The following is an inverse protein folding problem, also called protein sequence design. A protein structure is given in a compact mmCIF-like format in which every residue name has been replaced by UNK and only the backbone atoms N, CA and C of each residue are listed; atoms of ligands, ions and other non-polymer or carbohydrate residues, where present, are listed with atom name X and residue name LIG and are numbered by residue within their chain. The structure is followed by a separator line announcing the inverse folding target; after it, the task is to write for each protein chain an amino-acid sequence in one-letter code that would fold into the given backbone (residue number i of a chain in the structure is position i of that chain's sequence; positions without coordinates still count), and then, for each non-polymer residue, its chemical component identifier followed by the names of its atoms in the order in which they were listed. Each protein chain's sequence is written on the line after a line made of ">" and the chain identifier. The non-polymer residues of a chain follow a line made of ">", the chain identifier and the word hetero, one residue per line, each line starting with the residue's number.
data_IF_366229220600
#
_entry.id   IF_366229220600
#
_cell.length_a   1.000
_cell.length_b   1.000
_cell.length_c   1.000
_cell.angle_alpha   90.00
_cell.angle_beta   90.00
_cell.angle_gamma   90.00
#
_symmetry.space_group_name_H-M   'P 1'
#
loop_
_entity.id
_entity.type
_entity.pdbx_description
1 polymer ?
#
# COMPACT_ATOMS: atom_id res chain seq x y z
N UNK A 1 -13.74 33.23 -10.71
CA UNK A 1 -13.05 32.33 -10.23
C UNK A 1 -14.44 31.37 -9.42
N UNK A 2 -14.19 30.03 -9.76
CA UNK A 2 -14.74 29.13 -9.46
C UNK A 2 -14.38 27.85 -8.33
N UNK A 3 -14.39 27.47 -7.80
CA UNK A 3 -13.84 26.44 -6.37
C UNK A 3 -14.59 25.37 -6.42
N UNK A 4 -14.07 24.19 -7.21
CA UNK A 4 -13.86 22.87 -7.40
C UNK A 4 -13.37 22.29 -5.82
N UNK A 5 -14.24 21.39 -5.30
CA UNK A 5 -13.88 20.71 -3.80
C UNK A 5 -13.60 19.27 -4.81
N UNK A 6 -12.26 18.89 -4.37
CA UNK A 6 -11.65 17.10 -4.73
C UNK A 6 -11.18 16.99 -3.19
N UNK A 7 -10.07 15.59 -3.57
CA UNK A 7 -9.21 15.21 -3.04
C UNK A 7 -8.09 15.56 -3.57
N UNK A 8 -6.84 15.41 -2.34
CA UNK A 8 -5.43 15.32 -2.90
C UNK A 8 -5.25 14.32 -4.03
N UNK A 9 -4.68 14.49 -4.70
CA UNK A 9 -4.24 13.03 -5.54
C UNK A 9 -3.02 12.08 -4.71
N UNK A 10 -2.35 12.47 -3.89
CA UNK A 10 -0.91 12.38 -3.99
C UNK A 10 -0.95 11.49 -2.75
N UNK A 11 -0.86 11.29 -1.11
CA UNK A 11 -0.89 10.55 -0.51
C UNK A 11 -2.30 9.76 0.33
N UNK A 12 -2.34 8.76 0.91
CA UNK A 12 -3.53 8.32 1.40
C UNK A 12 -4.06 8.99 2.65
N UNK A 13 -3.56 10.32 2.74
CA UNK A 13 -4.02 11.04 4.46
C UNK A 13 -5.62 11.39 3.95
N UNK A 14 -5.82 11.24 1.86
CA UNK A 14 -6.99 11.77 1.91
C UNK A 14 -7.72 13.18 2.21
N UNK A 15 -6.98 14.11 1.58
CA UNK A 15 -7.19 15.68 2.17
C UNK A 15 -7.98 15.95 1.17
N UNK A 16 -9.02 17.28 1.56
CA UNK A 16 -10.03 17.30 1.02
C UNK A 16 -9.53 18.82 0.91
N UNK A 17 -9.70 19.70 -0.22
CA UNK A 17 -9.05 20.61 -0.66
C UNK A 17 -10.26 21.38 -1.87
N UNK A 18 -9.99 22.36 -1.87
CA UNK A 18 -10.50 23.29 -3.27
C UNK A 18 -9.79 23.73 -4.67
N UNK A 19 -9.81 23.32 -5.40
CA UNK A 19 -9.19 24.00 -6.76
C UNK A 19 -9.76 25.28 -6.94
N UNK A 20 -8.77 26.22 -7.23
CA UNK A 20 -9.63 27.80 -7.52
C UNK A 20 -9.26 27.67 -8.84
N UNK A 21 -10.52 28.24 -9.89
CA UNK A 21 -10.15 27.78 -11.54
C UNK A 21 -10.49 29.29 -11.35
N UNK A 22 -9.40 29.72 -12.70
CA UNK A 22 -10.30 30.64 -13.29
C UNK A 22 -10.20 30.89 -14.59
N UNK A 23 -11.16 31.01 -15.98
CA UNK A 23 -11.48 30.87 -17.45
C UNK A 23 -10.88 29.43 -17.79
N UNK A 24 -10.95 28.70 -16.99
CA UNK A 24 -10.65 27.03 -17.23
C UNK A 24 -9.59 26.94 -16.48
N UNK A 25 -9.14 27.82 -15.96
CA UNK A 25 -7.05 27.34 -15.93
C UNK A 25 -7.50 26.72 -14.30
N UNK A 26 -6.62 25.88 -13.59
CA UNK A 26 -6.58 25.80 -12.04
C UNK A 26 -5.46 27.09 -11.36
N UNK A 27 -5.70 27.92 -10.78
CA UNK A 27 -5.26 28.99 -10.43
C UNK A 27 -4.30 28.91 -8.94
N UNK A 28 -4.45 27.73 -8.31
CA UNK A 28 -4.69 27.81 -6.91
C UNK A 28 -5.43 26.71 -6.55
N UNK A 29 -4.94 26.12 -4.91
CA UNK A 29 -5.12 25.37 -4.11
C UNK A 29 -5.29 26.05 -2.69
N UNK A 30 -6.75 25.49 -2.18
CA UNK A 30 -7.49 25.69 -0.32
C UNK A 30 -7.41 24.63 -0.07
N UNK A 31 -7.27 24.84 1.39
CA UNK A 31 -7.19 23.67 2.13
C UNK A 31 -8.80 23.86 2.19
N UNK A 32 -9.61 22.67 2.53
CA UNK A 32 -11.36 22.60 2.80
C UNK A 32 -11.23 21.74 3.76
N UNK A 33 -12.41 21.88 4.80
CA UNK A 33 -12.55 21.22 5.73
C UNK A 33 -13.00 19.98 5.77
N UNK A 34 -11.87 18.61 5.97
CA UNK A 34 -12.09 17.32 5.26
C UNK A 34 -11.84 16.61 7.18
N UNK A 35 -12.36 15.32 7.16
CA UNK A 35 -12.16 14.59 8.22
C UNK A 35 -10.82 14.98 8.49
N UNK A 36 -9.69 14.18 7.86
CA UNK A 36 -8.41 14.01 8.44
C UNK A 36 -7.02 15.12 8.36
N UNK A 37 -7.26 15.97 7.25
CA UNK A 37 -6.70 17.25 7.29
C UNK A 37 -7.77 18.59 8.18
N UNK A 38 -8.31 18.66 8.49
CA UNK A 38 -9.31 19.29 9.11
C UNK A 38 -8.76 20.78 9.02
N UNK A 39 -9.23 21.13 7.05
CA UNK A 39 -8.51 22.46 7.11
C UNK A 39 -6.93 23.16 6.80
N UNK A 40 -5.93 21.90 7.05
CA UNK A 40 -4.72 22.09 6.46
C UNK A 40 -4.58 20.97 5.38
N UNK A 41 -3.75 21.62 4.26
CA UNK A 41 -3.03 20.90 3.44
C UNK A 41 -1.46 21.40 3.39
N UNK A 42 -0.45 20.38 3.14
CA UNK A 42 0.53 20.03 3.13
C UNK A 42 1.51 20.99 1.76
N UNK A 43 1.87 21.26 1.78
CA UNK A 43 3.03 21.62 0.24
C UNK A 43 2.35 20.92 -0.93
N UNK A 44 2.48 19.71 -1.12
CA UNK A 44 1.68 19.00 -2.39
C UNK A 44 0.32 19.16 -2.45
N UNK A 45 -0.47 19.41 -1.22
CA UNK A 45 -1.86 19.82 -1.53
C UNK A 45 -2.10 21.45 -2.02
N UNK A 46 -1.07 22.41 -1.57
CA UNK A 46 -1.51 23.90 -2.15
C UNK A 46 -0.95 23.67 -3.60
N UNK A 47 0.28 23.06 -3.52
CA UNK A 47 0.90 23.98 -5.26
C UNK A 47 0.80 22.61 -6.22
N UNK A 48 0.55 21.38 -6.00
CA UNK A 48 0.71 19.90 -6.61
C UNK A 48 -0.18 19.63 -7.81
N UNK A 49 -0.67 20.62 -8.61
CA UNK A 49 -1.84 21.12 -9.33
C UNK A 49 -1.92 21.33 -10.62
N UNK A 50 -0.41 21.71 -10.82
CA UNK A 50 0.32 22.23 -12.24
C UNK A 50 -0.19 21.23 -13.19
N UNK A 51 0.13 19.85 -12.99
CA UNK A 51 -0.08 18.85 -14.05
C UNK A 51 -1.60 18.97 -14.44
N UNK A 52 -2.34 19.32 -13.68
CA UNK A 52 -3.98 19.60 -13.99
C UNK A 52 -4.13 19.97 -15.63
N UNK A 53 -3.47 21.13 -15.67
CA UNK A 53 -3.54 22.81 -17.18
C UNK A 53 -3.27 22.09 -17.73
N UNK A 54 -1.85 21.00 -18.01
CA UNK A 54 -1.81 20.60 -19.21
C UNK A 54 -0.99 21.54 -20.36
N UNK A 55 -0.03 22.59 -19.40
CA UNK A 55 0.77 23.52 -20.42
C UNK A 55 1.83 22.94 -20.85
N UNK A 56 2.07 21.46 -21.16
CA UNK A 56 3.52 21.26 -21.83
C UNK A 56 4.50 22.12 -21.32
N UNK A 57 4.52 22.30 -19.81
CA UNK A 57 6.25 22.63 -19.78
C UNK A 57 6.68 21.78 -18.65
N UNK A 58 5.98 22.17 -17.38
CA UNK A 58 6.29 21.34 -16.56
C UNK A 58 6.86 19.62 -16.61
N UNK A 59 5.22 19.04 -16.98
CA UNK A 59 5.40 18.25 -17.09
C UNK A 59 4.55 17.58 -18.29
N UNK A 60 5.02 17.55 -19.71
CA UNK A 60 4.31 17.54 -20.96
C UNK A 60 3.26 16.28 -20.57
N UNK A 61 2.15 16.09 -20.83
CA UNK A 61 1.06 15.06 -21.01
C UNK A 61 0.82 14.19 -22.12
N UNK A 62 0.85 12.98 -22.36
CA UNK A 62 0.31 12.03 -23.62
C UNK A 62 -1.22 12.12 -23.75
N UNK A 63 -1.10 13.27 -25.09
CA UNK A 63 -2.82 13.16 -25.63
C UNK A 63 -2.69 12.39 -27.13
N UNK A 64 -1.98 11.72 -27.12
CA UNK A 64 -2.10 10.78 -28.21
C UNK A 64 -2.22 8.96 -27.91
N UNK A 65 -2.51 8.29 -28.58
CA UNK A 65 -2.23 6.63 -28.17
C UNK A 65 -1.06 6.99 -29.18
N UNK A 66 0.11 5.28 -28.81
CA UNK A 66 1.51 5.22 -29.61
C UNK A 66 1.44 3.92 -29.90
N UNK A 67 1.86 3.56 -30.85
CA UNK A 67 2.50 1.87 -31.44
C UNK A 67 3.86 1.84 -31.52
N UNK A 68 4.67 1.25 -31.00
CA UNK A 68 6.04 0.65 -31.41
C UNK A 68 5.56 -0.47 -31.91
N UNK A 69 5.90 -0.65 -33.64
CA UNK A 69 5.72 -1.44 -34.47
C UNK A 69 6.95 -2.74 -34.25
N UNK A 70 8.10 -2.08 -34.14
CA UNK A 70 9.00 -3.31 -33.56
C UNK A 70 9.66 -3.09 -32.67
N UNK A 71 10.11 -3.72 -31.68
CA UNK A 71 10.93 -3.66 -30.71
C UNK A 71 12.33 -3.01 -31.24
N UNK A 72 12.95 -1.84 -30.22
CA UNK A 72 13.79 -1.17 -30.26
C UNK A 72 13.72 -0.01 -31.33
N UNK A 73 12.16 0.22 -32.06
CA UNK A 73 11.79 1.27 -32.98
C UNK A 73 11.57 2.41 -32.02
N UNK A 74 11.24 3.16 -32.98
CA UNK A 74 9.92 4.52 -32.02
C UNK A 74 8.78 4.63 -32.03
N UNK A 75 8.43 4.91 -30.81
CA UNK A 75 6.77 4.98 -30.63
C UNK A 75 6.73 6.10 -31.70
N UNK A 76 5.40 5.90 -32.41
CA UNK A 76 4.74 6.39 -33.64
C UNK A 76 3.31 6.94 -33.10
N UNK A 77 2.86 7.90 -33.06
CA UNK A 77 1.24 8.52 -32.65
C UNK A 77 0.14 8.23 -33.53
N UNK A 78 -0.66 7.51 -33.08
CA UNK A 78 -1.56 6.69 -33.94
C UNK A 78 -3.00 6.82 -33.61
N UNK A 79 -3.68 6.89 -34.68
CA UNK A 79 -5.61 7.38 -34.18
C UNK A 79 -6.12 6.66 -32.73
N UNK A 80 -7.14 6.39 -32.51
CA UNK A 80 -7.54 5.57 -31.59
C UNK A 80 -8.18 4.56 -32.25
N UNK A 81 -8.95 4.64 -33.11
CA UNK A 81 -9.69 3.25 -33.42
C UNK A 81 -8.08 2.59 -33.93
N UNK A 82 -6.90 3.10 -34.53
CA UNK A 82 -5.53 2.04 -34.93
C UNK A 82 -5.23 1.32 -33.54
N UNK A 83 -4.86 2.26 -32.70
CA UNK A 83 -4.80 1.62 -31.37
C UNK A 83 -5.38 0.66 -30.80
N UNK A 84 -6.36 1.02 -30.91
CA UNK A 84 -7.71 0.04 -30.41
C UNK A 84 -7.68 -1.09 -30.84
N UNK A 85 -7.56 -1.38 -32.35
CA UNK A 85 -7.79 -2.56 -33.14
C UNK A 85 -5.82 -3.29 -33.09
N UNK A 86 -4.73 -2.91 -32.67
CA UNK A 86 -3.65 -3.34 -32.28
C UNK A 86 -3.85 -3.95 -31.05
N UNK A 87 -4.16 -3.22 -30.07
CA UNK A 87 -4.64 -4.12 -28.88
C UNK A 87 -5.47 -5.12 -28.62
N UNK A 88 -6.36 -4.87 -29.17
CA UNK A 88 -7.28 -6.10 -29.45
C UNK A 88 -6.71 -7.52 -29.93
N UNK A 89 -5.75 -6.95 -31.42
CA UNK A 89 -5.18 -8.08 -32.17
C UNK A 89 -4.25 -9.08 -31.60
N UNK A 90 -3.01 -8.23 -30.97
CA UNK A 90 -2.27 -8.55 -30.15
C UNK A 90 -2.50 -9.23 -29.22
N UNK A 91 -3.37 -8.77 -28.21
CA UNK A 91 -4.04 -9.50 -27.27
C UNK A 91 -4.65 -10.64 -27.47
N UNK A 92 -5.94 -11.00 -28.31
CA UNK A 92 -6.30 -11.98 -28.69
C UNK A 92 -5.48 -12.82 -29.31
N UNK A 93 -4.41 -12.60 -29.95
CA UNK A 93 -3.15 -13.72 -30.73
C UNK A 93 -2.71 -14.28 -29.48
N UNK A 94 -1.90 -13.50 -28.44
CA UNK A 94 -1.46 -14.01 -27.45
C UNK A 94 -2.71 -15.24 -26.61
N UNK A 95 -3.88 -14.87 -26.05
CA UNK A 95 -5.01 -15.49 -25.38
C UNK A 95 -5.07 -16.91 -26.40
N UNK A 96 -5.14 -16.78 -27.59
CA UNK A 96 -5.09 -17.65 -28.42
C UNK A 96 -4.20 -19.12 -28.47
N UNK A 97 -2.77 -18.16 -28.40
CA UNK A 97 -1.83 -18.93 -28.50
C UNK A 97 -1.41 -19.73 -27.16
N UNK A 98 -2.11 -19.05 -25.87
CA UNK A 98 -0.81 -19.19 -24.97
C UNK A 98 -1.82 -19.28 -23.30
N UNK A 99 -3.23 -18.91 -23.88
CA UNK A 99 -4.34 -19.16 -22.93
C UNK A 99 -4.49 -17.74 -22.27
N UNK A 100 -5.71 -17.39 -21.54
CA UNK A 100 -5.56 -16.47 -21.24
C UNK A 100 -4.88 -15.56 -19.73
N UNK A 101 -4.02 -16.85 -19.31
CA UNK A 101 -3.58 -16.75 -17.78
C UNK A 101 -2.07 -15.94 -18.55
N UNK A 102 -1.53 -15.97 -19.68
CA UNK A 102 -0.52 -15.60 -20.55
C UNK A 102 -0.43 -14.06 -20.04
N UNK A 103 -1.32 -13.10 -19.93
CA UNK A 103 -1.56 -11.85 -19.93
C UNK A 103 -1.87 -11.17 -18.14
N UNK A 104 -1.06 -10.81 -18.10
CA UNK A 104 -0.97 -9.69 -16.66
C UNK A 104 -1.66 -8.11 -16.87
N UNK A 105 -2.73 -7.95 -15.82
CA UNK A 105 -3.03 -6.57 -16.02
C UNK A 105 -2.49 -5.97 -14.54
N UNK A 106 -2.58 -4.84 -14.70
CA UNK A 106 -2.68 -3.66 -13.15
C UNK A 106 -3.63 -2.94 -13.35
N UNK A 107 -4.44 -2.99 -12.45
CA UNK A 107 -4.89 -1.80 -11.65
C UNK A 107 -4.09 -0.60 -10.87
N UNK A 108 -4.79 0.64 -10.61
CA UNK A 108 -3.26 2.00 -10.18
C UNK A 108 -3.75 2.19 -8.64
N UNK A 109 -3.48 2.23 -7.26
CA UNK A 109 -3.27 2.97 -6.70
C UNK A 109 -3.14 4.18 -7.00
N UNK A 110 -2.36 4.57 -7.81
CA UNK A 110 -2.05 5.93 -7.97
C UNK A 110 -3.13 6.73 -8.47
N UNK A 111 -3.75 6.08 -9.12
CA UNK A 111 -5.16 7.63 -10.07
C UNK A 111 -6.16 7.32 -8.60
N UNK A 112 -6.84 8.55 -8.93
CA UNK A 112 -7.95 8.51 -7.85
C UNK A 112 -9.22 7.62 -8.56
N UNK A 113 -9.53 7.14 -9.06
CA UNK A 113 -10.83 6.59 -9.78
C UNK A 113 -10.77 5.10 -9.32
N UNK A 114 -12.12 5.00 -8.26
CA UNK A 114 -12.41 3.69 -8.08
C UNK A 114 -12.75 3.12 -9.60
N UNK A 115 -13.28 3.27 -10.15
CA UNK A 115 -14.02 3.24 -11.42
C UNK A 115 -12.80 2.49 -12.44
N UNK A 116 -11.59 2.64 -12.23
CA UNK A 116 -11.12 2.58 -13.83
C UNK A 116 -10.54 1.38 -12.90
N UNK A 117 -10.55 1.39 -11.39
CA UNK A 117 -10.12 -0.19 -10.56
C UNK A 117 -10.89 -1.03 -10.99
N UNK A 118 -11.79 -1.09 -11.59
CA UNK A 118 -13.25 -1.54 -11.09
C UNK A 118 -13.37 -2.09 -12.82
N UNK A 119 -13.32 -1.45 -13.86
CA UNK A 119 -13.19 -1.82 -15.07
C UNK A 119 -12.25 -2.40 -15.64
N UNK A 120 -10.14 -1.79 -15.32
CA UNK A 120 -9.51 -3.22 -15.35
C UNK A 120 -9.68 -4.21 -14.71
N UNK A 121 -10.47 -4.73 -12.64
CA UNK A 121 -10.37 -6.23 -13.21
C UNK A 121 -11.42 -6.73 -13.74
N UNK A 122 -12.63 -6.35 -14.05
CA UNK A 122 -14.20 -6.31 -14.77
C UNK A 122 -13.38 -7.01 -16.73
N UNK A 123 -12.09 -6.12 -17.06
CA UNK A 123 -11.78 -6.46 -18.47
C UNK A 123 -10.91 -7.55 -18.36
N UNK A 124 -10.31 -8.05 -17.38
CA UNK A 124 -8.69 -9.17 -16.89
C UNK A 124 -9.85 -10.35 -16.61
N UNK A 125 -11.07 -10.09 -15.98
CA UNK A 125 -11.69 -11.11 -15.85
C UNK A 125 -12.77 -12.04 -17.02
N UNK A 126 -13.86 -10.65 -17.23
CA UNK A 126 -15.02 -11.11 -18.04
C UNK A 126 -14.55 -11.24 -19.40
N UNK A 127 -13.39 -10.22 -19.88
CA UNK A 127 -12.81 -10.44 -21.44
C UNK A 127 -11.90 -11.17 -21.93
N UNK A 128 -10.68 -10.90 -21.17
CA UNK A 128 -9.39 -11.53 -21.01
C UNK A 128 -9.82 -13.34 -20.62
N UNK A 129 -10.57 -13.15 -19.48
CA UNK A 129 -10.77 -14.74 -18.75
C UNK A 129 -9.48 -14.94 -17.94
N UNK A 130 -9.11 -14.02 -16.85
CA UNK A 130 -7.94 -14.57 -16.30
C UNK A 130 -8.25 -13.53 -14.89
N UNK A 131 -7.74 -14.10 -13.82
CA UNK A 131 -7.11 -13.31 -12.39
C UNK A 131 -6.39 -12.62 -12.21
N UNK A 132 -5.12 -12.67 -13.32
CA UNK A 132 -4.36 -12.19 -13.20
C UNK A 132 -4.33 -10.51 -13.39
N UNK A 133 -4.76 -9.92 -12.19
CA UNK A 133 -5.38 -8.42 -11.93
C UNK A 133 -4.60 -8.16 -10.61
N UNK A 134 -3.95 -7.11 -10.78
CA UNK A 134 -2.94 -6.54 -8.95
C UNK A 134 -2.81 -5.50 -9.02
N UNK A 135 -2.47 -5.24 -8.02
CA UNK A 135 -2.05 -3.43 -8.19
C UNK A 135 -0.62 -3.22 -7.51
N UNK A 136 -0.53 -1.74 -7.07
CA UNK A 136 0.66 -1.42 -6.42
C UNK A 136 0.75 -1.72 -4.83
N UNK A 137 -0.37 -2.02 -4.52
CA UNK A 137 -1.10 -2.79 -3.09
C UNK A 137 -0.02 -3.77 -2.70
N UNK A 138 0.29 -4.81 -3.58
CA UNK A 138 1.03 -5.57 -3.69
C UNK A 138 2.61 -5.73 -3.10
N UNK A 139 3.54 -4.74 -3.55
CA UNK A 139 4.65 -4.40 -3.01
C UNK A 139 4.22 -3.28 -2.19
N UNK A 140 3.53 -2.81 -1.60
CA UNK A 140 3.66 -1.85 -0.83
C UNK A 140 2.79 -2.19 0.68
N UNK A 141 1.88 -2.80 0.65
CA UNK A 141 0.86 -2.81 1.81
C UNK A 141 -0.12 -4.03 2.13
N UNK A 142 0.68 -4.63 1.05
CA UNK A 142 -0.26 -5.97 0.95
C UNK A 142 0.78 -7.18 2.45
N UNK A 143 1.50 -6.99 2.83
CA UNK A 143 1.79 -7.93 4.35
C UNK A 143 1.09 -7.22 4.99
N UNK A 144 0.58 -5.67 5.22
CA UNK A 144 -0.35 -5.24 6.04
C UNK A 144 -1.67 -5.65 5.74
N UNK A 145 -2.47 -6.03 4.98
CA UNK A 145 -3.62 -6.78 4.49
C UNK A 145 -3.76 -8.00 5.25
N UNK A 146 -2.34 -9.25 4.50
CA UNK A 146 -2.03 -10.36 4.98
C UNK A 146 -2.11 -10.69 6.42
N UNK A 147 -1.05 -9.80 6.71
CA UNK A 147 -0.61 -10.10 8.54
C UNK A 147 -2.04 -9.46 9.65
N UNK A 148 -2.73 -8.66 9.17
CA UNK A 148 -4.08 -7.83 9.68
C UNK A 148 -5.55 -9.03 9.24
N UNK A 149 -5.85 -9.81 8.60
CA UNK A 149 -6.46 -10.38 7.83
C UNK A 149 -6.16 -12.03 8.98
N UNK A 150 -4.69 -12.16 9.12
CA UNK A 150 -4.60 -13.21 9.84
C UNK A 150 -5.24 -13.12 11.30
N UNK A 151 -4.86 -11.96 11.95
CA UNK A 151 -4.47 -11.50 13.33
C UNK A 151 -6.27 -10.74 13.94
N UNK A 152 -6.29 -9.90 13.26
CA UNK A 152 -7.74 -9.06 13.72
C UNK A 152 -8.78 -9.21 12.80
N UNK A 153 -8.75 -9.96 11.40
CA UNK A 153 -9.91 -9.98 10.30
C UNK A 153 -10.06 -8.78 9.69
N UNK A 154 -9.30 -7.96 9.69
CA UNK A 154 -9.47 -6.97 8.96
C UNK A 154 -7.80 -6.26 8.44
N UNK A 155 -7.85 -5.73 7.03
CA UNK A 155 -6.84 -5.73 6.20
C UNK A 155 -6.23 -4.03 6.31
N UNK A 156 -6.64 -3.52 7.23
CA UNK A 156 -7.02 -2.12 7.31
C UNK A 156 -6.69 -1.19 8.66
N UNK A 157 -6.44 -0.01 8.55
CA UNK A 157 -6.07 0.94 10.03
C UNK A 157 -7.40 0.72 11.02
N UNK A 158 -7.32 0.03 12.23
CA UNK A 158 -8.40 -0.34 12.97
C UNK A 158 -8.79 0.73 13.39
N UNK A 159 -8.32 2.03 13.46
CA UNK A 159 -8.85 3.80 14.46
C UNK A 159 -8.58 4.55 13.16
N UNK A 160 -9.14 5.80 13.31
CA UNK A 160 -9.42 6.70 12.51
C UNK A 160 -8.18 7.84 12.56
N UNK A 161 -7.79 8.32 11.33
CA UNK A 161 -5.82 9.50 11.90
C UNK A 161 -6.37 10.19 12.72
N UNK A 162 -7.47 10.71 12.76
CA UNK A 162 -7.70 12.17 13.99
C UNK A 162 -7.37 11.29 15.22
N UNK A 163 -7.86 10.11 15.61
CA UNK A 163 -7.77 9.69 16.64
C UNK A 163 -6.85 9.63 17.27
N UNK A 164 -5.41 10.10 16.38
CA UNK A 164 -3.85 9.72 16.83
C UNK A 164 -3.90 11.10 17.98
N UNK A 165 -4.30 12.15 17.87
CA UNK A 165 -4.60 13.32 18.14
C UNK A 165 -4.41 13.27 20.03
N UNK A 166 -5.24 11.99 20.24
CA UNK A 166 -5.84 11.68 21.40
C UNK A 166 -5.32 10.34 22.93
N UNK A 167 -4.07 10.13 21.44
CA UNK A 167 -3.66 9.01 22.08
C UNK A 167 -2.53 9.31 23.14
N UNK A 168 -2.21 8.59 23.96
CA UNK A 168 -1.05 8.89 25.60
C UNK A 168 0.20 7.93 24.88
N UNK A 169 0.17 7.33 23.56
CA UNK A 169 1.50 7.24 23.42
C UNK A 169 1.54 6.63 21.55
N UNK A 170 2.17 7.29 21.10
CA UNK A 170 2.19 6.94 19.19
C UNK A 170 3.75 5.85 19.30
N UNK A 171 3.17 4.52 18.90
CA UNK A 171 4.64 4.03 18.31
C UNK A 171 4.86 3.55 17.22
N UNK A 172 5.87 4.73 16.42
CA UNK A 172 5.91 4.54 14.70
C UNK A 172 7.03 3.22 14.86
N UNK A 173 6.61 2.51 13.48
CA UNK A 173 7.49 1.30 13.34
C UNK A 173 7.74 1.39 11.84
N UNK A 174 8.95 1.86 11.06
CA UNK A 174 9.34 1.58 10.24
C UNK A 174 8.55 2.53 9.35
N UNK A 175 8.33 3.96 9.81
CA UNK A 175 7.32 5.13 8.99
C UNK A 175 8.15 6.52 9.39
N UNK A 176 8.14 7.22 7.75
CA UNK A 176 8.56 8.28 8.10
C UNK A 176 7.46 9.28 7.43
N UNK A 177 6.30 9.14 8.63
CA UNK A 177 5.12 10.24 8.49
C UNK A 177 5.77 11.71 7.86
N UNK A 178 6.28 12.55 8.59
CA UNK A 178 6.99 13.86 8.02
C UNK A 178 6.83 13.74 6.57
N UNK A 179 7.64 12.66 5.46
CA UNK A 179 7.98 13.41 4.52
C UNK A 179 6.90 12.59 3.46
N UNK A 180 6.09 11.54 3.98
CA UNK A 180 4.87 10.77 3.53
C UNK A 180 3.69 10.64 3.30
N UNK A 181 3.83 11.52 4.60
CA UNK A 181 2.47 11.51 4.66
C UNK A 181 2.01 12.98 6.06
N UNK A 182 2.72 14.22 5.21
CA UNK A 182 2.70 15.14 6.40
C UNK A 182 1.66 15.99 7.06
N UNK A 183 0.38 15.51 6.65
CA UNK A 183 -0.82 15.99 7.60
C UNK A 183 -1.30 14.59 8.75
N UNK A 184 -0.43 13.97 7.93
CA UNK A 184 -0.47 11.94 9.85
C UNK A 184 0.33 12.72 10.91
N UNK A 185 1.54 13.39 9.77
CA UNK A 185 2.50 14.21 11.24
C UNK A 185 2.47 15.16 12.08
N UNK A 186 1.24 15.83 11.07
CA UNK A 186 0.33 17.13 12.33
C UNK A 186 -0.17 16.51 13.88
N UNK A 187 -0.84 15.03 13.24
CA UNK A 187 -1.53 14.81 14.32
C UNK A 187 -0.35 13.81 15.31
N UNK A 188 0.34 13.24 14.54
CA UNK A 188 1.66 13.02 15.74
C UNK A 188 1.90 14.25 17.06
N UNK A 189 2.35 15.52 16.05
CA UNK A 189 2.76 16.67 16.36
C UNK A 189 1.33 17.10 17.10
N UNK A 190 0.35 16.59 17.31
CA UNK A 190 -0.62 17.31 17.95
C UNK A 190 -0.73 15.96 19.16
N UNK A 191 -0.35 14.83 19.04
CA UNK A 191 -0.87 14.58 20.00
C UNK A 191 0.57 14.32 21.67
N UNK A 192 1.80 14.67 20.82
CA UNK A 192 2.94 15.04 21.11
C UNK A 192 2.28 16.59 22.50
N UNK A 193 1.92 17.88 21.92
CA UNK A 193 1.54 18.96 22.47
C UNK A 193 0.35 18.44 22.99
N UNK A 194 -0.29 17.26 23.08
CA UNK A 194 -1.13 17.15 24.00
C UNK A 194 -0.54 16.11 25.38
N UNK A 195 0.47 16.29 24.95
CA UNK A 195 1.14 15.08 26.19
C UNK A 195 1.77 13.60 26.04
N UNK A 196 1.52 13.00 24.68
CA UNK A 196 1.94 11.86 24.23
C UNK A 196 3.11 11.66 24.41
N UNK A 197 3.47 10.89 24.22
CA UNK A 197 5.11 10.10 24.53
C UNK A 197 5.19 9.49 23.10
N UNK A 198 6.37 9.92 22.22
CA UNK A 198 6.54 9.31 20.92
C UNK A 198 7.71 8.35 21.11
N UNK A 199 7.82 6.46 20.03
CA UNK A 199 8.67 5.96 20.22
C UNK A 199 8.85 6.12 18.69
N UNK A 200 9.71 6.16 18.03
CA UNK A 200 10.35 5.66 16.63
C UNK A 200 11.23 4.43 16.55
N UNK A 201 10.86 3.63 15.89
CA UNK A 201 11.51 2.20 15.38
C UNK A 201 11.91 2.63 14.00
N UNK A 202 13.52 3.39 13.69
CA UNK A 202 13.89 3.10 12.43
C UNK A 202 15.43 3.42 12.60
N UNK A 203 15.97 2.58 11.51
CA UNK A 203 17.47 2.96 11.13
C UNK A 203 18.04 4.24 11.03
N UNK A 204 17.05 5.20 10.29
CA UNK A 204 17.14 6.64 10.13
C UNK A 204 17.13 7.46 11.17
N UNK A 205 17.58 8.69 11.34
CA UNK A 205 17.12 9.37 12.37
C UNK A 205 15.81 10.78 11.97
N UNK A 206 15.17 9.73 11.20
CA UNK A 206 14.28 10.87 10.24
C UNK A 206 13.23 12.13 11.13
N UNK A 207 13.01 12.95 10.49
CA UNK A 207 12.23 14.17 10.94
C UNK A 207 11.41 14.05 12.30
N UNK A 208 10.71 12.58 12.28
CA UNK A 208 9.92 12.33 13.63
C UNK A 208 10.74 12.02 14.86
N UNK A 209 11.60 11.05 14.44
CA UNK A 209 12.44 10.83 15.48
C UNK A 209 12.88 12.22 16.56
N UNK A 210 13.36 13.04 15.79
CA UNK A 210 13.84 14.52 16.57
C UNK A 210 13.18 15.14 17.53
N UNK A 211 11.55 14.57 17.72
CA UNK A 211 10.45 14.88 18.75
C UNK A 211 10.17 14.22 19.47
N UNK A 212 10.83 12.53 19.56
CA UNK A 212 10.26 11.29 19.63
C UNK A 212 11.22 11.65 21.62
N UNK A 213 10.58 10.68 22.06
CA UNK A 213 10.73 10.79 23.69
C UNK A 213 12.03 9.19 23.53
N UNK A 214 12.02 8.73 22.10
CA UNK A 214 12.45 6.96 22.26
C UNK A 214 13.11 7.40 20.85
N UNK A 215 14.08 7.39 20.32
CA UNK A 215 14.17 6.51 19.21
C UNK A 215 15.43 5.03 19.08
N UNK A 216 14.90 4.33 18.81
CA UNK A 216 15.37 2.90 18.12
C UNK A 216 16.04 3.01 16.79
N UNK A 217 17.06 2.77 16.98
CA UNK A 217 17.97 2.72 15.57
C UNK A 217 18.07 1.12 15.41
N UNK A 218 17.68 0.39 14.76
CA UNK A 218 17.41 -0.96 14.70
C UNK A 218 18.29 -1.25 12.99
N UNK A 219 18.88 -2.28 13.38
CA UNK A 219 19.54 -2.94 11.94
C UNK A 219 18.53 -3.27 11.09
N UNK A 220 18.52 -3.03 9.58
CA UNK A 220 17.60 -3.58 8.93
C UNK A 220 17.41 -5.40 8.70
N UNK A 221 16.17 -5.18 8.65
CA UNK A 221 15.85 -7.25 8.84
C UNK A 221 15.63 -7.57 9.68
N UNK A 222 15.54 -6.83 11.23
CA UNK A 222 15.87 -7.30 12.11
C UNK A 222 14.61 -6.88 13.13
N UNK A 223 13.35 -6.88 12.86
CA UNK A 223 11.96 -6.04 12.93
C UNK A 223 11.68 -7.20 13.97
N UNK A 224 11.70 -8.83 13.27
CA UNK A 224 10.75 -9.69 14.24
C UNK A 224 11.32 -9.89 15.79
N UNK A 225 12.88 -9.81 15.28
CA UNK A 225 13.98 -10.29 16.64
C UNK A 225 13.51 -8.90 17.57
N UNK A 226 13.32 -7.62 17.72
CA UNK A 226 13.03 -6.60 18.02
C UNK A 226 11.85 -6.75 18.55
N UNK A 227 10.68 -7.12 17.93
CA UNK A 227 9.19 -6.89 18.01
C UNK A 227 9.16 -7.52 19.10
N UNK A 228 9.73 -9.00 19.16
CA UNK A 228 9.65 -10.53 19.76
C UNK A 228 9.88 -9.95 20.96
N UNK A 229 11.40 -9.48 21.26
CA UNK A 229 12.01 -9.33 22.53
C UNK A 229 11.41 -7.85 23.08
N UNK A 230 10.77 -7.10 22.78
CA UNK A 230 9.39 -6.32 23.36
C UNK A 230 8.56 -6.75 24.21
N UNK A 231 7.87 -8.08 23.40
CA UNK A 231 6.79 -9.10 23.84
C UNK A 231 7.02 -9.78 24.47
N UNK A 232 8.71 -10.26 24.82
CA UNK A 232 9.32 -10.89 25.64
C UNK A 232 9.17 -10.43 26.93
N UNK A 233 9.33 -8.95 27.26
CA UNK A 233 9.44 -8.27 28.30
C UNK A 233 8.82 -7.87 28.72
N UNK A 234 7.50 -7.43 27.77
CA UNK A 234 6.00 -7.38 28.18
C UNK A 234 5.78 -8.14 29.10
N UNK A 235 5.33 -9.72 28.67
CA UNK A 235 5.25 -10.38 29.66
C UNK A 235 5.86 -10.92 30.74
N UNK A 236 7.49 -11.00 30.69
CA UNK A 236 8.60 -11.67 31.97
C UNK A 236 8.35 -10.49 32.95
N UNK A 237 7.81 -8.72 32.72
CA UNK A 237 7.56 -8.19 33.85
C UNK A 237 6.28 -7.77 34.32
N UNK A 238 5.27 -9.08 33.64
CA UNK A 238 4.11 -8.64 33.98
C UNK A 238 3.10 -7.67 33.51
N UNK A 239 3.70 -6.81 32.11
CA UNK A 239 3.05 -5.78 31.95
C UNK A 239 2.15 -5.53 31.08
N UNK A 240 1.37 -7.20 30.81
CA UNK A 240 0.68 -7.15 29.80
C UNK A 240 -1.01 -7.12 30.56
N UNK A 241 -1.89 -6.67 29.69
CA UNK A 241 -3.37 -6.77 30.42
C UNK A 241 -4.00 -7.90 30.06
N UNK A 242 -3.95 -8.71 31.52
CA UNK A 242 -4.20 -9.75 31.79
C UNK A 242 -5.58 -10.12 31.10
N UNK A 243 -6.81 -9.32 31.91
CA UNK A 243 -8.03 -9.16 31.15
C UNK A 243 -8.65 -9.12 30.00
N UNK A 244 -7.74 -8.52 28.99
CA UNK A 244 -8.13 -8.00 27.40
C UNK A 244 -7.77 -9.83 26.98
N UNK A 245 -6.11 -9.85 27.11
CA UNK A 245 -5.70 -11.50 26.65
C UNK A 245 -6.51 -12.56 26.90
N UNK A 246 -7.04 -13.01 28.06
CA UNK A 246 -7.76 -14.05 28.63
C UNK A 246 -9.24 -13.79 27.69
N UNK A 247 -10.05 -12.78 27.98
CA UNK A 247 -11.23 -12.53 27.45
C UNK A 247 -11.26 -12.48 25.76
N UNK A 248 -10.13 -11.64 25.03
CA UNK A 248 -10.51 -11.39 23.46
C UNK A 248 -9.60 -11.53 22.64
N UNK A 249 -8.27 -12.20 22.73
CA UNK A 249 -7.45 -13.17 22.07
C UNK A 249 -7.06 -14.64 22.39
N UNK A 250 -6.36 -15.51 21.26
CA UNK A 250 -6.31 -17.12 21.53
C UNK A 250 -4.76 -16.83 21.44
N UNK A 251 -4.21 -17.78 21.48
CA UNK A 251 -2.51 -18.55 21.13
C UNK A 251 -1.92 -17.75 22.06
N UNK A 252 -1.92 -17.08 23.09
CA UNK A 252 -1.38 -16.86 23.80
C UNK A 252 0.32 -17.42 24.75
N UNK A 253 -0.33 -18.47 24.72
CA UNK A 253 0.43 -19.35 25.57
C UNK A 253 1.45 -20.08 24.33
N UNK A 254 1.19 -19.92 23.25
CA UNK A 254 2.21 -20.61 21.84
C UNK A 254 2.96 -19.34 21.51
N UNK A 255 2.52 -18.44 21.92
CA UNK A 255 2.60 -16.98 21.67
C UNK A 255 4.02 -16.82 22.70
N UNK A 256 3.79 -16.79 23.66
CA UNK A 256 4.42 -16.53 25.04
C UNK A 256 5.84 -17.82 25.14
N UNK A 257 5.60 -18.91 24.86
CA UNK A 257 6.49 -19.91 24.23
C UNK A 257 7.75 -19.34 23.27
N UNK A 258 7.24 -18.52 22.07
CA UNK A 258 7.96 -18.28 21.24
C UNK A 258 9.05 -17.14 21.34
N UNK A 259 8.37 -15.96 22.17
CA UNK A 259 9.01 -15.25 22.65
C UNK A 259 10.08 -15.32 24.13
N UNK A 260 9.64 -15.91 24.95
CA UNK A 260 10.80 -16.75 25.81
C UNK A 260 12.08 -16.92 25.45
N UNK A 261 12.32 -17.13 23.95
CA UNK A 261 14.00 -17.40 23.60
C UNK A 261 14.51 -15.82 22.88
N UNK A 262 13.73 -14.83 23.03
CA UNK A 262 14.26 -13.60 22.47
C UNK A 262 14.03 -12.58 24.05
N UNK A 263 15.17 -13.24 24.40
CA UNK A 263 15.30 -12.09 25.52
C UNK A 263 16.11 -11.05 25.08
N UNK A 264 16.39 -9.81 25.55
CA UNK A 264 16.86 -8.73 24.90
C UNK A 264 18.51 -8.62 24.97
N UNK A 265 18.91 -9.47 25.57
CA UNK A 265 20.49 -9.96 25.40
C UNK A 265 20.85 -10.52 24.34
N UNK A 266 20.01 -11.35 24.00
CA UNK A 266 20.00 -12.73 22.99
C UNK A 266 19.60 -11.77 21.75
N UNK A 267 19.06 -10.86 21.74
CA UNK A 267 18.81 -9.93 20.31
C UNK A 267 19.77 -9.26 20.00
N UNK A 268 20.48 -8.27 20.76
CA UNK A 268 21.66 -7.23 20.63
C UNK A 268 22.67 -6.85 19.61
N UNK A 269 23.01 -7.91 18.96
CA UNK A 269 23.58 -8.07 18.07
C UNK A 269 23.20 -8.50 16.90
N UNK A 270 22.00 -9.08 16.97
CA UNK A 270 20.92 -9.02 15.53
C UNK A 270 20.51 -7.43 15.37
N UNK A 271 19.93 -7.27 16.32
CA UNK A 271 19.08 -5.81 16.25
C UNK A 271 20.12 -4.45 16.44
N UNK A 272 21.20 -4.51 16.61
CA UNK A 272 22.25 -3.69 17.03
C UNK A 272 21.32 -2.39 18.09
N UNK A 273 20.10 -3.13 19.32
CA UNK A 273 19.97 -2.20 20.12
C UNK A 273 20.63 -2.59 21.06
N UNK A 274 20.51 -1.88 22.42
CA UNK A 274 20.92 -2.92 23.48
C UNK A 274 19.63 -3.10 24.32
N UNK A 275 19.96 -4.34 25.41
CA UNK A 275 18.85 -4.59 26.14
C UNK A 275 18.33 -3.55 27.21
N UNK A 276 18.63 -2.64 27.51
CA UNK A 276 18.46 -1.78 28.63
C UNK A 276 17.41 -0.65 27.30
N UNK A 277 17.79 -0.66 26.59
CA UNK A 277 17.02 -0.16 25.25
C UNK A 277 15.78 -0.59 24.59
N UNK A 278 15.86 -1.64 24.43
CA UNK A 278 14.74 -2.52 24.33
C UNK A 278 13.79 -2.72 25.95
N UNK A 279 13.80 -2.55 26.65
CA UNK A 279 13.87 -2.89 28.03
C UNK A 279 12.94 -1.58 28.00
N UNK A 280 13.50 -0.11 28.10
CA UNK A 280 12.73 0.55 28.20
C UNK A 280 11.53 1.00 26.91
N UNK A 281 11.75 0.79 25.62
CA UNK A 281 10.95 0.54 25.08
C UNK A 281 9.68 -0.02 25.60
N UNK A 282 10.32 -1.35 25.95
CA UNK A 282 8.64 -2.30 26.22
C UNK A 282 8.26 -1.77 27.39
N UNK A 283 8.80 -0.94 28.16
CA UNK A 283 8.09 -0.47 29.43
C UNK A 283 7.42 0.95 29.25
N UNK A 284 7.97 1.57 28.41
CA UNK A 284 7.35 3.12 27.98
C UNK A 284 6.07 2.64 27.34
N UNK A 285 6.04 1.55 26.11
CA UNK A 285 4.79 1.02 24.95
C UNK A 285 3.82 0.46 26.16
N UNK A 286 4.24 -0.42 27.16
CA UNK A 286 3.10 -1.14 28.29
C UNK A 286 2.59 -0.45 28.76
N UNK A 287 3.08 0.49 29.21
CA UNK A 287 2.47 1.11 30.15
C UNK A 287 1.72 2.44 29.83
N UNK A 288 1.40 2.68 28.62
CA UNK A 288 0.54 3.59 28.52
C UNK A 288 -0.52 3.27 28.75
N UNK A 289 -1.61 4.43 28.99
CA UNK A 289 -3.33 3.83 29.04
C UNK A 289 -3.71 3.69 27.60
N UNK A 290 -3.36 4.35 26.47
CA UNK A 290 -3.53 4.28 25.23
C UNK A 290 -1.90 4.38 24.90
N UNK A 291 -2.08 3.31 23.10
CA UNK A 291 -1.09 3.47 22.59
C UNK A 291 -1.23 2.93 20.84
N UNK A 292 -1.44 4.33 20.27
CA UNK A 292 -1.42 3.84 18.66
C UNK A 292 -0.22 3.51 17.61
N UNK A 293 -0.47 2.32 17.39
CA UNK A 293 1.34 1.50 16.27
C UNK A 293 0.78 2.04 14.61
N UNK A 294 1.25 3.22 14.58
CA UNK A 294 1.78 3.11 13.11
C UNK A 294 2.85 2.75 12.46
N UNK A 295 2.64 2.31 11.10
CA UNK A 295 3.61 1.50 10.20
C UNK A 295 3.39 2.41 9.05
N UNK A 296 4.53 1.68 8.10
CA UNK A 296 4.79 2.15 6.95
C UNK A 296 5.34 0.83 6.12
N UNK A 297 5.85 1.44 4.97
CA UNK A 297 6.73 0.37 4.20
C UNK A 297 7.86 -0.16 4.71
N UNK A 298 8.30 0.31 6.14
CA UNK A 298 9.76 -0.12 6.60
C UNK A 298 9.27 -1.46 7.51
N UNK A 299 8.33 -1.75 7.27
CA UNK A 299 7.81 -3.34 8.33
C UNK A 299 7.49 -3.90 7.16
N UNK A 300 6.50 -3.48 5.99
CA UNK A 300 6.12 -4.43 5.28
C UNK A 300 6.80 -4.78 3.98
N UNK A 301 8.03 -4.10 3.44
CA UNK A 301 9.04 -4.24 2.09
C UNK A 301 9.98 -4.93 2.40
N UNK A 302 9.78 -6.07 3.57
CA UNK A 302 10.40 -7.27 3.16
C UNK A 302 10.57 -8.65 3.51
N UNK A 303 10.63 -9.77 2.97
CA UNK A 303 10.58 -10.62 3.21
C UNK A 303 9.29 -11.43 4.22
N UNK A 304 9.48 -11.03 5.76
CA UNK A 304 8.77 -11.35 6.17
C UNK A 304 8.23 -10.39 6.59
N UNK A 305 7.55 -9.13 6.26
CA UNK A 305 6.53 -8.03 6.07
C UNK A 305 5.45 -8.83 6.93
N UNK A 306 4.78 -9.75 6.24
CA UNK A 306 3.66 -10.22 7.13
C UNK A 306 3.92 -10.62 8.52
N UNK A 307 5.20 -11.70 9.07
CA UNK A 307 5.10 -12.10 9.87
C UNK A 307 5.41 -10.38 11.18
N UNK A 308 6.13 -9.49 10.73
CA UNK A 308 6.04 -8.59 10.92
C UNK A 308 5.04 -7.77 11.39
N UNK A 309 4.27 -7.50 10.37
CA UNK A 309 2.67 -7.20 11.02
C UNK A 309 1.95 -7.50 11.97
N UNK A 310 1.89 -9.03 12.05
CA UNK A 310 1.83 -9.67 12.87
C UNK A 310 1.68 -10.20 14.41
N UNK A 311 3.63 -9.74 14.24
CA UNK A 311 4.07 -9.32 15.66
C UNK A 311 3.85 -8.02 16.02
N UNK A 312 3.99 -6.82 15.27
CA UNK A 312 3.14 -5.67 15.94
C UNK A 312 1.61 -5.52 16.93
N UNK A 313 1.23 -6.87 15.53
CA UNK A 313 -0.74 -6.89 16.01
C UNK A 313 -0.83 -7.67 17.30
N UNK A 314 0.42 -8.20 17.49
CA UNK A 314 0.31 -9.09 18.79
C UNK A 314 0.74 -7.92 19.97
N UNK A 315 1.64 -7.29 19.97
CA UNK A 315 2.00 -5.92 20.79
C UNK A 315 0.49 -5.47 21.45
N UNK A 316 -0.33 -5.09 20.51
CA UNK A 316 -1.45 -4.31 20.96
C UNK A 316 -2.27 -5.20 21.31
N UNK A 317 -2.46 -6.42 21.20
CA UNK A 317 -3.12 -7.26 21.46
C UNK A 317 -2.83 -7.96 22.76
N UNK A 318 -1.77 -7.98 23.43
CA UNK A 318 -1.07 -7.88 24.66
C UNK A 318 -1.54 -6.75 25.70
N UNK A 319 -1.18 -5.72 25.20
CA UNK A 319 -1.84 -4.55 26.24
C UNK A 319 -2.85 -4.06 26.22
N UNK A 320 -3.70 -4.41 25.56
CA UNK A 320 -5.00 -4.05 24.91
C UNK A 320 -5.45 -3.15 24.23
N UNK A 321 -4.50 -2.61 23.08
CA UNK A 321 -4.81 -1.52 22.84
C UNK A 321 -5.26 -1.61 20.83
N UNK A 322 -6.61 -2.38 21.22
CA UNK A 322 -7.64 -2.92 20.65
C UNK A 322 -9.05 -2.55 21.09
N UNK A 323 -10.07 -2.40 19.94
CA UNK A 323 -10.99 -2.46 19.95
C UNK A 323 -11.71 -0.72 21.15
N UNK A 324 -11.02 0.24 20.93
CA UNK A 324 -11.55 1.27 21.62
C UNK A 324 -10.25 2.43 21.48
N UNK A 325 -11.06 4.04 21.58
CA UNK A 325 -10.64 5.28 21.01
C UNK A 325 -9.49 5.51 21.32
N UNK A 326 -8.68 5.51 20.23
CA UNK A 326 -7.53 6.32 20.18
C UNK A 326 -6.24 5.44 20.63
N UNK A 327 -6.07 4.19 20.24
CA UNK A 327 -5.72 3.42 20.19
C UNK A 327 -5.21 2.60 18.56
N UNK A 328 -4.53 1.46 18.43
CA UNK A 328 -4.88 0.57 17.69
C UNK A 328 -3.69 -0.19 16.58
N UNK A 329 -3.59 -0.67 15.68
CA UNK A 329 -3.07 -1.29 14.89
C UNK A 329 -3.33 -0.52 13.24
N UNK A 330 -1.88 0.69 13.25
CA UNK A 330 -2.42 1.56 12.21
C UNK A 330 -1.70 1.29 10.85
N UNK A 331 -1.12 0.69 9.87
CA UNK A 331 -0.86 0.69 8.57
C UNK A 331 -1.22 2.00 7.85
N UNK A 332 -0.27 3.09 7.86
CA UNK A 332 -0.64 4.23 7.21
C UNK A 332 0.00 3.87 5.56
N UNK A 333 -1.31 3.90 4.43
CA UNK A 333 -1.39 3.51 3.30
C UNK A 333 -0.47 4.42 2.16
N UNK A 334 0.29 4.27 0.97
CA UNK A 334 1.14 5.48 0.96
C UNK A 334 0.06 6.41 -0.42
N UNK A 335 0.10 5.64 -1.07
CA UNK A 335 -0.76 6.29 -2.53
C UNK A 335 -2.17 6.90 -2.28
N UNK A 336 -3.31 7.76 -3.21
CA UNK A 336 -4.34 8.11 -2.37
C UNK A 336 -5.20 7.41 -2.69
N UNK A 337 -5.27 6.53 -3.45
CA UNK A 337 -6.56 5.30 -4.03
C UNK A 337 -6.24 3.90 -3.85
N UNK A 338 -4.99 3.64 -3.21
CA UNK A 338 -4.76 2.52 -2.80
C UNK A 338 -5.99 1.13 -2.07
N UNK A 339 -6.50 2.07 -1.22
CA UNK A 339 -7.68 1.39 -0.38
C UNK A 339 -8.72 0.79 -1.31
N UNK A 340 -8.85 1.88 -2.40
CA UNK A 340 -10.38 1.99 -2.89
C UNK A 340 -9.74 1.13 -4.80
N UNK A 341 -8.21 0.92 -5.14
CA UNK A 341 -8.18 -0.20 -5.96
C UNK A 341 -8.11 -1.21 -5.86
N UNK A 342 -8.08 -1.58 -4.37
CA UNK A 342 -8.50 -2.99 -3.58
C UNK A 342 -9.77 -3.54 -3.21
N UNK A 343 -10.25 -2.40 -2.57
CA UNK A 343 -12.12 -2.47 -2.49
C UNK A 343 -12.68 -3.09 -4.09
N UNK A 344 -12.26 -2.20 -5.31
CA UNK A 344 -12.62 -2.28 -6.21
C UNK A 344 -12.08 -3.51 -6.99
N UNK A 345 -11.28 -4.46 -6.42
CA UNK A 345 -11.60 -5.69 -7.18
C UNK A 345 -10.08 -5.89 -7.94
N UNK A 346 -8.75 -4.80 -7.81
CA UNK A 346 -7.34 -4.80 -8.71
C UNK A 346 -6.88 -5.75 -7.73
N UNK A 347 -7.19 -6.85 -7.42
CA UNK A 347 -6.33 -7.94 -6.75
C UNK A 347 -6.62 -9.35 -7.24
N UNK A 348 -5.54 -10.56 -6.80
CA UNK A 348 -5.51 -11.51 -8.18
C UNK A 348 -6.79 -12.53 -7.32
N UNK A 349 -7.25 -12.30 -6.32
CA UNK A 349 -7.87 -13.35 -5.20
C UNK A 349 -8.96 -13.09 -5.06
N UNK A 350 -9.49 -12.04 -5.51
CA UNK A 350 -10.47 -11.24 -4.66
C UNK A 350 -11.52 -10.34 -5.75
N UNK A 351 -12.74 -10.31 -5.45
CA UNK A 351 -13.74 -9.14 -6.73
C UNK A 351 -14.17 -7.73 -6.04
N UNK A 352 -14.92 -6.84 -6.48
CA UNK A 352 -15.06 -5.93 -5.45
C UNK A 352 -15.72 -6.45 -3.77
N UNK A 353 -15.14 -5.46 -3.13
CA UNK A 353 -15.75 -6.05 -1.73
C UNK A 353 -14.94 -7.18 -0.95
N UNK A 354 -13.52 -7.37 -1.81
CA UNK A 354 -13.01 -8.66 -0.62
C UNK A 354 -13.62 -10.17 -1.26
N UNK A 355 -14.68 -10.20 -2.34
CA UNK A 355 -15.38 -12.05 -2.36
C UNK A 355 -14.15 -12.48 -2.81
N UNK A 356 -14.01 -13.70 -2.42
CA UNK A 356 -13.10 -14.52 -3.03
C UNK A 356 -13.23 -15.50 -4.04
N UNK A 357 -12.11 -15.29 -5.55
CA UNK A 357 -12.76 -15.62 -6.42
C UNK A 357 -12.83 -17.25 -6.39
N UNK A 358 -12.08 -18.02 -5.72
CA UNK A 358 -12.23 -19.37 -5.25
C UNK A 358 -13.46 -19.90 -5.04
N UNK A 359 -14.51 -19.03 -4.60
CA UNK A 359 -15.75 -19.53 -3.97
C UNK A 359 -17.00 -19.51 -5.28
N UNK A 360 -17.47 -20.96 -5.69
CA UNK A 360 -18.32 -20.70 -6.37
C UNK A 360 -19.41 -19.55 -6.51
N UNK A 361 -19.81 -19.42 -5.63
CA UNK A 361 -21.50 -18.38 -5.23
C UNK A 361 -20.78 -16.78 -5.73
N UNK A 362 -19.34 -16.84 -5.06
CA UNK A 362 -19.32 -15.35 -5.84
C UNK A 362 -19.07 -15.20 -7.19
N UNK A 363 -18.17 -16.53 -7.83
CA UNK A 363 -17.86 -16.62 -9.23
C UNK A 363 -19.25 -15.87 -10.29
N UNK A 364 -20.42 -16.81 -9.33
CA UNK A 364 -22.07 -17.14 -10.59
C UNK A 364 -22.51 -15.68 -9.82
N UNK A 365 -22.20 -14.99 -8.80
CA UNK A 365 -22.65 -13.64 -8.47
C UNK A 365 -22.14 -12.44 -9.89
N UNK A 366 -21.18 -12.53 -10.15
CA UNK A 366 -20.20 -11.97 -10.50
C UNK A 366 -20.77 -12.24 -11.93
N UNK A 367 -20.50 -13.02 -12.39
CA UNK A 367 -20.72 -13.75 -14.11
C UNK A 367 -22.21 -13.11 -14.25
N UNK A 368 -23.13 -13.57 -13.43
CA UNK A 368 -24.45 -13.07 -14.10
C UNK A 368 -24.88 -11.06 -13.60
N UNK A 369 -23.99 -10.61 -13.21
CA UNK A 369 -24.07 -9.23 -13.01
C UNK A 369 -23.19 -8.51 -14.35
N UNK A 370 -22.32 -9.23 -14.95
CA UNK A 370 -21.53 -8.64 -15.61
C UNK A 370 -22.13 -9.54 -17.16
N UNK A 371 -23.02 -10.01 -17.18
CA UNK A 371 -23.84 -10.98 -18.71
C UNK A 371 -22.75 -12.08 -18.88
N UNK A 372 -21.94 -12.65 -18.38
CA UNK A 372 -20.80 -13.75 -18.86
C UNK A 372 -20.92 -15.11 -18.13
N UNK A 373 -20.92 -16.02 -19.22
CA UNK A 373 -20.88 -17.25 -18.90
C UNK A 373 -20.40 -18.15 -17.78
N UNK A 374 -18.97 -18.06 -17.34
CA UNK A 374 -18.31 -17.87 -16.36
C UNK A 374 -16.91 -17.10 -16.28
N UNK A 375 -16.26 -17.47 -15.64
CA UNK A 375 -14.96 -16.43 -14.35
C UNK A 375 -14.14 -17.80 -14.20
N UNK A 376 -12.95 -16.83 -14.20
CA UNK A 376 -11.65 -18.12 -13.94
C UNK A 376 -11.85 -18.26 -12.76
N UNK A 377 -11.61 -19.33 -12.15
CA UNK A 377 -11.85 -20.12 -10.74
C UNK A 377 -10.50 -19.99 -9.96
N UNK A 378 -9.34 -20.19 -10.20
CA UNK A 378 -8.47 -19.98 -9.79
C UNK A 378 -7.89 -18.53 -9.53
N UNK A 379 -7.39 -18.12 -8.26
CA UNK A 379 -6.09 -17.38 -7.80
C UNK A 379 -5.14 -17.00 -8.79
N UNK A 380 -5.50 -15.49 -9.76
CA UNK A 380 -4.48 -15.07 -10.51
C UNK A 380 -2.74 -14.84 -9.84
N UNK A 381 -2.02 -14.50 -11.14
CA UNK A 381 -0.70 -14.47 -10.34
C UNK A 381 -0.31 -13.10 -9.78
N UNK A 382 0.04 -12.62 -8.77
CA UNK A 382 0.93 -11.68 -8.23
C UNK A 382 1.62 -10.58 -9.14
N UNK A 383 1.50 -9.55 -9.28
CA UNK A 383 2.40 -8.59 -9.98
C UNK A 383 3.78 -9.23 -9.70
N UNK A 384 4.17 -9.40 -8.00
CA UNK A 384 5.62 -9.13 -7.87
C UNK A 384 5.88 -10.89 -8.56
N UNK A 385 5.16 -11.09 -9.14
CA UNK A 385 5.61 -12.56 -9.79
C UNK A 385 6.18 -12.34 -11.11
N UNK A 386 5.69 -11.39 -11.31
CA UNK A 386 5.71 -11.13 -12.94
C UNK A 386 7.16 -11.04 -13.77
N UNK A 387 8.51 -11.01 -12.96
CA UNK A 387 9.74 -11.36 -13.57
C UNK A 387 9.80 -12.49 -13.64
N UNK A 388 9.63 -13.30 -12.77
CA UNK A 388 9.73 -15.02 -12.58
C UNK A 388 8.83 -15.70 -13.51
N UNK A 389 7.72 -15.33 -13.98
CA UNK A 389 6.60 -16.00 -15.05
C UNK A 389 7.20 -15.63 -16.20
N UNK A 390 6.89 -14.22 -16.56
CA UNK A 390 8.00 -13.76 -17.65
C UNK A 390 9.48 -14.76 -18.42
N UNK A 391 10.44 -14.38 -17.13
CA UNK A 391 11.63 -15.42 -17.48
C UNK A 391 11.06 -16.89 -17.86
N UNK A 392 10.11 -18.02 -17.51
CA UNK A 392 9.37 -19.09 -17.76
C UNK A 392 8.37 -19.10 -18.88
N UNK A 393 8.16 -18.36 -19.15
CA UNK A 393 7.48 -17.74 -20.46
C UNK A 393 5.75 -18.54 -20.29
N UNK A 394 5.67 -18.00 -19.03
CA UNK A 394 4.18 -18.41 -18.18
C UNK A 394 3.28 -17.06 -18.55
N UNK A 395 4.07 -15.70 -19.05
CA UNK A 395 3.35 -14.57 -18.97
C UNK A 395 4.12 -13.76 -19.93
N UNK A 396 3.44 -13.43 -21.02
CA UNK A 396 3.16 -12.93 -22.75
C UNK A 396 3.26 -11.46 -22.84
N UNK A 397 2.06 -11.14 -21.74
CA UNK A 397 1.80 -10.00 -22.30
C UNK A 397 1.94 -8.93 -21.20
N UNK A 398 1.87 -7.87 -20.64
CA UNK A 398 1.06 -7.09 -19.26
C UNK A 398 0.40 -6.07 -19.91
N UNK A 399 -0.49 -5.32 -19.52
CA UNK A 399 -1.58 -4.22 -19.64
C UNK A 399 -1.52 -3.87 -18.20
N UNK A 400 -0.60 -2.40 -18.12
CA UNK A 400 -0.60 -1.77 -17.37
C UNK A 400 -1.18 -0.40 -17.01
N UNK A 401 -1.78 -0.11 -16.10
CA UNK A 401 -2.23 0.93 -16.14
C UNK A 401 -1.75 1.60 -14.52
N UNK A 402 -1.12 2.90 -14.88
CA UNK A 402 -0.96 4.11 -14.08
C UNK A 402 0.00 3.65 -12.85
N UNK A 403 1.26 3.00 -13.46
CA UNK A 403 2.11 2.04 -12.44
C UNK A 403 3.49 2.43 -13.61
N UNK A 404 4.57 2.43 -12.80
CA UNK A 404 5.93 2.55 -13.19
C UNK A 404 6.78 1.58 -12.92
N UNK A 405 6.55 0.24 -12.94
CA UNK A 405 6.99 -1.05 -12.59
C UNK A 405 8.78 -0.71 -13.10
N UNK A 406 8.91 0.26 -14.08
CA UNK A 406 10.60 0.11 -14.55
C UNK A 406 11.01 1.36 -13.16
N UNK A 407 10.65 2.10 -12.93
CA UNK A 407 10.64 3.04 -11.45
C UNK A 407 10.84 2.71 -10.66
N UNK A 408 9.46 1.97 -9.88
CA UNK A 408 9.81 1.98 -8.70
C UNK A 408 9.54 0.21 -7.86
N UNK A 409 9.78 -1.05 -8.69
CA UNK A 409 9.44 -2.34 -8.40
C UNK A 409 11.26 -2.54 -7.54
N UNK A 410 11.17 -3.74 -6.43
CA UNK A 410 12.55 -4.10 -6.41
C UNK A 410 13.09 -5.52 -7.22
N UNK A 411 14.35 -4.83 -7.48
CA UNK A 411 15.10 -5.46 -8.37
C UNK A 411 14.56 -5.47 -9.52
N UNK A 412 15.17 -3.91 -10.25
CA UNK A 412 14.92 -3.18 -11.29
C UNK A 412 15.60 -4.28 -12.12
N UNK A 413 16.95 -4.88 -12.20
CA UNK A 413 17.40 -5.39 -13.57
C UNK A 413 15.78 -6.71 -13.60
N UNK A 414 15.74 -7.40 -12.85
CA UNK A 414 14.90 -8.44 -13.07
C UNK A 414 13.56 -8.15 -13.47
N UNK A 415 13.32 -6.73 -13.74
CA UNK A 415 12.23 -6.52 -14.51
C UNK A 415 12.19 -5.93 -15.65
N UNK A 416 13.40 -5.59 -15.83
CA UNK A 416 13.96 -4.90 -17.11
C UNK A 416 13.81 -6.12 -18.16
N UNK A 417 14.60 -7.65 -17.42
CA UNK A 417 14.63 -8.42 -18.19
C UNK A 417 13.51 -8.84 -18.65
N UNK A 418 12.63 -9.03 -17.46
CA UNK A 418 10.71 -9.78 -17.69
C UNK A 418 10.38 -8.62 -19.15
N UNK A 419 10.67 -7.36 -18.88
CA UNK A 419 9.91 -6.86 -19.70
C UNK A 419 10.16 -6.63 -21.42
N UNK A 420 11.60 -7.12 -21.54
CA UNK A 420 12.20 -7.73 -22.77
C UNK A 420 11.73 -9.15 -22.97
N UNK A 421 11.36 -9.91 -22.12
CA UNK A 421 11.01 -11.22 -22.50
C UNK A 421 9.45 -11.22 -23.08
N UNK A 422 8.75 -10.21 -22.38
CA UNK A 422 7.16 -10.04 -22.93
C UNK A 422 6.86 -9.67 -24.36
N UNK A 423 5.99 -10.31 -25.40
CA UNK A 423 5.92 -10.14 -26.97
C UNK A 423 4.87 -9.26 -26.70
N UNK A 424 4.47 -8.53 -25.49
CA UNK A 424 3.25 -7.31 -25.63
C UNK A 424 3.20 -6.88 -24.57
N UNK A 425 4.12 -5.10 -24.22
CA UNK A 425 3.79 -4.21 -23.01
C UNK A 425 2.61 -3.12 -23.82
N UNK A 426 1.46 -3.00 -22.87
CA UNK A 426 0.70 -1.97 -23.33
C UNK A 426 0.14 -1.10 -22.01
N UNK A 427 0.92 -0.06 -21.86
CA UNK A 427 0.57 1.24 -20.85
C UNK A 427 -0.40 2.26 -20.98
N UNK A 428 -0.67 2.39 -20.24
CA UNK A 428 -2.01 3.63 -20.08
C UNK A 428 -1.69 4.15 -18.92
N UNK A 429 -0.98 5.60 -19.26
CA UNK A 429 -0.60 6.59 -18.37
C UNK A 429 -0.77 7.98 -19.00
N UNK A 430 -0.91 8.90 -18.22
CA UNK A 430 -1.20 10.35 -18.40
C UNK A 430 0.57 11.16 -19.32
N UNK A 431 1.60 10.30 -18.71
CA UNK A 431 2.80 10.56 -18.57
C UNK A 431 3.76 9.94 -19.19
N UNK A 432 4.71 10.26 -19.97
CA UNK A 432 5.90 9.40 -20.63
C UNK A 432 6.69 8.63 -19.30
N UNK A 433 6.23 7.64 -18.25
CA UNK A 433 6.55 7.29 -17.81
C UNK A 433 7.97 5.92 -18.40
N UNK A 434 8.81 5.73 -16.92
CA UNK A 434 10.12 4.99 -17.80
C UNK A 434 9.18 3.24 -18.41
N UNK A 435 8.40 3.18 -17.79
CA UNK A 435 7.43 1.73 -18.27
C UNK A 435 6.92 2.24 -19.44
N UNK A 436 6.36 3.42 -19.55
CA UNK A 436 5.69 4.02 -21.25
C UNK A 436 6.82 4.16 -22.17
N UNK A 437 7.89 4.70 -21.58
CA UNK A 437 8.67 4.43 -23.02
C UNK A 437 9.26 3.07 -23.22
N UNK A 438 9.33 2.30 -22.44
CA UNK A 438 9.93 0.93 -22.89
C UNK A 438 8.41 0.52 -23.41
N UNK A 439 7.05 0.55 -23.43
CA UNK A 439 5.96 -0.30 -24.50
C UNK A 439 6.02 -0.16 -25.64
N UNK A 440 5.34 -1.34 -26.03
CA UNK A 440 4.62 -1.73 -27.45
C UNK A 440 2.93 -0.84 -27.65
#
# INVERSE_FOLDING_TARGET
>A
MEKVTTVCPYCAAGCKLRLVVDDGMVVGAEAAMGKNNQGTLCLKGYYGWDFINDTQILTPRLKTPMIRRQRGGKLEAVSWDEALDYVATRLGAIKEKYGPDAIQTTGSSRGTGNETNYVMQKFARAVIGTNNVDCCARVXHGPSVAGLHQSVGNGAMSNAITEIDNTDLVFIFGYNPADSHPIVANHVINAKRNGAKIIVCDPRKIETARIADMHIALKNGSNIALLNAIGHVIIEEDLYDKSFVASRSEGFEEYRKIVEGYTPESVEEITGVSAQEIRACARMYASAKSAAILWGMGVTQFYQGVETVRSLTSLAILTGNLGKPSVGVNPVRGQNNVQGACDMGALPDTYPGYQYVKFPENREKFARAWGVDSLPEHTGYRISELPHRAEHGEVRAAYIMGEDPLQTDAELSAVRKAFEQLELVIVQDIFMTKTAAAAD
#
